data_IF_890890349260
#
_entry.id   IF_890890349260
#
_cell.length_a   1.000
_cell.length_b   1.000
_cell.length_c   1.000
_cell.angle_alpha   90.00
_cell.angle_beta   90.00
_cell.angle_gamma   90.00
#
_symmetry.space_group_name_H-M   'P 1'
#
loop_
_entity.id
_entity.type
_entity.pdbx_description
1 polymer ?
#
# COMPACT_ATOMS: atom_id res chain seq x y z
N UNK A 1 3.98 -10.69 -15.93
CA UNK A 1 2.17 -11.18 -15.89
C UNK A 1 2.59 -12.36 -14.66
N UNK A 2 3.28 -13.52 -15.22
CA UNK A 2 3.50 -14.51 -13.83
C UNK A 2 3.85 -13.91 -12.09
N UNK A 3 5.24 -13.05 -12.38
CA UNK A 3 5.66 -12.83 -11.12
C UNK A 3 4.90 -12.35 -10.26
N UNK A 4 3.51 -11.16 -11.16
CA UNK A 4 2.52 -10.25 -10.55
C UNK A 4 1.40 -11.25 -9.87
N UNK A 5 1.16 -12.35 -10.88
CA UNK A 5 -0.15 -13.25 -10.44
C UNK A 5 0.58 -14.15 -9.25
N UNK A 6 1.87 -14.82 -9.19
CA UNK A 6 2.43 -15.95 -8.24
C UNK A 6 2.87 -14.73 -6.57
N UNK A 7 3.50 -13.47 -6.75
CA UNK A 7 3.05 -12.57 -5.52
C UNK A 7 1.88 -11.89 -4.86
N UNK A 8 0.84 -12.35 -6.02
CA UNK A 8 -0.35 -11.82 -5.26
C UNK A 8 -0.68 -12.83 -4.14
N UNK A 9 -0.89 -13.97 -5.29
CA UNK A 9 -1.32 -15.44 -4.42
C UNK A 9 -0.57 -15.71 -3.18
N UNK A 10 0.81 -15.81 -3.15
CA UNK A 10 1.07 -15.75 -2.18
C UNK A 10 1.61 -14.93 -1.07
N UNK A 11 1.22 -13.66 -1.26
CA UNK A 11 1.07 -12.50 -0.32
C UNK A 11 -0.69 -12.48 -0.01
N UNK A 12 -1.76 -12.83 -0.81
CA UNK A 12 -2.86 -13.09 0.12
C UNK A 12 -3.35 -14.25 0.84
N UNK A 13 -2.68 -15.57 0.33
CA UNK A 13 -2.95 -16.85 1.07
C UNK A 13 -2.86 -16.44 2.57
N UNK A 14 -1.86 -16.29 3.11
CA UNK A 14 -1.86 -16.25 4.47
C UNK A 14 -2.31 -15.32 4.98
N UNK A 15 -3.05 -13.49 4.56
CA UNK A 15 -3.18 -12.79 5.14
C UNK A 15 -4.73 -12.27 4.91
N UNK A 16 -5.14 -12.94 3.73
CA UNK A 16 -6.51 -12.18 3.25
C UNK A 16 -7.13 -12.93 2.88
N UNK A 17 -7.32 -14.57 3.78
CA UNK A 17 -8.19 -15.55 3.17
C UNK A 17 -9.64 -15.99 4.80
N UNK A 18 -9.54 -14.62 5.67
CA UNK A 18 -10.72 -14.82 6.43
C UNK A 18 -11.49 -13.99 6.73
N UNK A 19 -12.30 -13.29 7.62
CA UNK A 19 -13.20 -12.03 7.70
C UNK A 19 -12.68 -10.78 7.86
N UNK A 20 -11.16 -10.81 8.82
CA UNK A 20 -10.43 -9.54 8.38
C UNK A 20 -10.20 -8.57 7.30
N UNK A 21 -10.32 -6.92 7.30
CA UNK A 21 -11.06 -6.63 6.02
C UNK A 21 -9.88 -6.07 5.38
N UNK A 22 -8.12 -6.02 5.79
CA UNK A 22 -7.05 -6.32 5.07
C UNK A 22 -7.16 -6.41 3.19
N UNK A 23 -7.82 -7.44 2.86
CA UNK A 23 -8.16 -7.57 1.77
C UNK A 23 -9.19 -6.89 1.07
N UNK A 24 -10.06 -6.39 1.91
CA UNK A 24 -11.02 -4.92 1.30
C UNK A 24 -10.10 -3.51 1.17
N UNK A 25 -9.19 -3.35 2.20
CA UNK A 25 -8.48 -2.41 1.94
C UNK A 25 -7.45 -2.56 1.06
N UNK A 26 -6.65 -3.59 0.84
CA UNK A 26 -5.84 -3.59 -0.21
C UNK A 26 -6.65 -3.22 -1.78
N UNK A 27 -7.70 -4.11 -2.18
CA UNK A 27 -8.28 -3.70 -2.98
C UNK A 27 -9.07 -2.20 -2.81
N UNK A 28 -9.44 -1.78 -2.23
CA UNK A 28 -9.85 0.10 -1.99
C UNK A 28 -8.38 0.84 -2.11
N UNK A 29 -7.43 0.43 -2.16
CA UNK A 29 -6.36 1.02 -2.38
C UNK A 29 -5.80 1.21 -3.39
N UNK A 30 -5.75 0.00 -3.76
CA UNK A 30 -5.45 -0.38 -5.42
C UNK A 30 -6.71 0.37 -6.34
N UNK A 31 -7.71 0.25 -5.93
CA UNK A 31 -8.86 1.15 -6.66
C UNK A 31 -8.79 2.65 -6.70
N UNK A 32 -8.29 3.07 -5.52
CA UNK A 32 -8.02 4.46 -5.47
C UNK A 32 -7.09 4.73 -6.55
N UNK A 33 -5.59 3.95 -6.76
CA UNK A 33 -4.67 4.36 -7.30
C UNK A 33 -4.86 4.43 -8.49
N UNK A 34 -6.09 3.49 -9.36
CA UNK A 34 -5.48 3.33 -10.40
C UNK A 34 -7.11 4.23 -11.09
N UNK A 35 -7.79 4.87 -10.06
CA UNK A 35 -8.79 6.14 -10.69
C UNK A 35 -8.26 7.00 -10.46
N UNK A 36 -6.95 7.45 -9.76
CA UNK A 36 -5.83 8.63 -9.79
C UNK A 36 -5.25 8.27 -10.85
N UNK A 37 -4.77 7.55 -11.44
CA UNK A 37 -3.94 7.20 -12.79
C UNK A 37 -4.78 7.70 -13.98
N UNK A 38 -5.89 7.12 -13.57
CA UNK A 38 -6.91 7.26 -14.96
C UNK A 38 -7.13 8.94 -14.49
N UNK A 39 -7.74 9.79 -13.72
CA UNK A 39 -7.98 10.88 -13.82
C UNK A 39 -6.85 11.45 -14.53
N UNK A 40 -5.34 11.67 -14.46
CA UNK A 40 -4.46 11.90 -14.53
C UNK A 40 -3.90 11.88 -16.56
N UNK A 41 -4.57 10.77 -16.67
CA UNK A 41 -4.82 10.36 -18.43
C UNK A 41 -5.59 11.46 -19.39
N UNK A 42 -6.63 11.88 -18.69
CA UNK A 42 -7.78 12.16 -19.65
C UNK A 42 -7.49 13.47 -18.75
N UNK A 43 -7.06 14.26 -17.83
CA UNK A 43 -7.31 15.15 -17.07
C UNK A 43 -8.98 15.51 -16.42
N UNK A 44 -9.18 14.56 -16.18
CA UNK A 44 -10.80 14.62 -16.02
C UNK A 44 -10.47 14.56 -14.39
N UNK A 45 -11.56 15.61 -13.22
CA UNK A 45 -11.44 15.10 -11.91
C UNK A 45 -12.60 14.42 -11.64
N UNK A 46 -13.70 13.89 -12.24
CA UNK A 46 -14.82 13.24 -12.13
C UNK A 46 -13.82 11.47 -11.71
N UNK A 47 -13.38 10.87 -12.13
CA UNK A 47 -12.08 9.77 -11.36
C UNK A 47 -11.11 10.31 -9.99
N UNK A 48 -10.80 11.48 -10.23
CA UNK A 48 -10.39 11.66 -8.66
C UNK A 48 -11.32 12.03 -7.29
N UNK A 49 -12.31 12.26 -7.60
CA UNK A 49 -13.20 12.84 -6.84
C UNK A 49 -13.97 10.90 -6.50
N UNK A 50 -14.10 10.06 -7.22
CA UNK A 50 -14.20 8.63 -7.29
C UNK A 50 -13.51 8.29 -6.11
N UNK A 51 -11.79 8.32 -6.51
CA UNK A 51 -10.96 8.13 -5.74
C UNK A 51 -11.06 8.70 -4.04
N UNK A 52 -11.47 9.73 -4.16
CA UNK A 52 -11.24 10.30 -2.60
C UNK A 52 -12.63 9.87 -1.86
N UNK A 53 -13.78 9.35 -2.62
CA UNK A 53 -14.93 8.51 -1.86
C UNK A 53 -14.68 6.98 -1.94
N UNK A 54 -13.44 6.71 -2.76
CA UNK A 54 -12.89 5.38 -2.52
C UNK A 54 -11.86 5.16 -1.12
N UNK A 55 -11.17 6.43 -1.51
CA UNK A 55 -10.49 6.24 -0.02
C UNK A 55 -10.84 6.47 1.50
N UNK A 56 -12.03 7.62 1.26
CA UNK A 56 -12.31 8.37 2.69
C UNK A 56 -13.55 6.46 2.87
N UNK A 57 -13.92 5.74 2.54
CA UNK A 57 -14.51 4.25 2.79
C UNK A 57 -13.35 3.70 3.39
N UNK A 58 -12.59 3.62 2.45
CA UNK A 58 -11.18 2.45 2.62
C UNK A 58 -10.98 2.68 4.20
N UNK A 59 -10.52 3.74 4.32
CA UNK A 59 -10.12 4.66 5.92
C UNK A 59 -11.51 4.12 6.85
N UNK A 60 -12.34 4.26 6.71
CA UNK A 60 -13.59 4.08 7.44
C UNK A 60 -13.58 2.27 7.71
N UNK A 61 -13.00 1.68 6.62
CA UNK A 61 -13.09 0.12 7.47
C UNK A 61 -12.10 -0.34 8.71
N UNK A 62 -10.74 0.43 8.65
CA UNK A 62 -10.12 -0.35 10.12
C UNK A 62 -9.24 1.04 10.05
N UNK A 63 -8.33 0.90 11.16
CA UNK A 63 -7.37 2.21 11.28
C UNK A 63 -6.30 2.07 10.49
N UNK A 64 -5.92 1.10 9.98
CA UNK A 64 -5.01 0.61 8.67
C UNK A 64 -5.57 0.85 7.50
N UNK A 65 -6.89 1.65 7.47
CA UNK A 65 -7.34 1.44 5.53
C UNK A 65 -6.46 3.32 5.50
N UNK A 66 -5.46 3.53 6.37
CA UNK A 66 -5.02 4.77 6.49
C UNK A 66 -4.01 4.86 4.61
N UNK A 67 -3.56 3.48 4.71
CA UNK A 67 -2.89 3.67 3.75
C UNK A 67 -3.41 4.12 2.53
N UNK A 68 -5.18 4.35 2.36
CA UNK A 68 -5.32 4.54 0.76
C UNK A 68 -5.23 5.98 0.74
N UNK A 69 -4.85 6.76 1.93
CA UNK A 69 -4.04 8.01 1.61
C UNK A 69 -2.60 8.12 0.99
N UNK A 70 -1.85 7.21 1.06
CA UNK A 70 -0.86 6.96 0.33
C UNK A 70 -0.93 6.97 -1.27
N UNK A 71 -1.58 6.74 -1.50
CA UNK A 71 -2.72 6.64 -3.24
C UNK A 71 -2.64 8.00 -3.61
N UNK A 72 -3.46 8.80 -2.98
CA UNK A 72 -3.83 9.92 -3.18
C UNK A 72 -2.54 10.95 -2.82
N UNK A 73 -2.13 10.88 -1.70
CA UNK A 73 -0.62 11.74 -1.96
C UNK A 73 0.36 11.68 -3.05
N UNK A 74 0.65 10.15 -2.88
CA UNK A 74 1.63 9.96 -4.71
C UNK A 74 1.14 10.31 -5.49
N UNK A 75 -0.61 10.85 -5.89
CA UNK A 75 -1.18 11.21 -6.60
C UNK A 75 -1.41 13.04 -6.91
N UNK A 76 -0.57 13.61 -6.06
CA UNK A 76 -1.22 15.13 -4.93
C UNK A 76 -0.32 15.88 -6.68
N UNK A 77 0.81 15.98 -6.81
CA UNK A 77 1.35 16.94 -7.77
C UNK A 77 0.99 16.70 -9.38
N UNK A 78 0.68 15.91 -10.13
CA UNK A 78 0.03 15.90 -11.05
C UNK A 78 -1.50 15.96 -11.13
N UNK A 79 -1.78 15.72 -9.95
CA UNK A 79 -3.33 16.73 -10.24
C UNK A 79 -3.54 18.14 -9.51
N UNK A 80 -2.66 18.40 -8.80
CA UNK A 80 -2.74 20.03 -8.71
C UNK A 80 -1.93 20.72 -10.18
N UNK A 81 -2.01 20.37 -11.05
CA UNK A 81 -1.47 20.53 -12.50
C UNK A 81 -2.96 20.74 -13.14
N UNK A 82 -3.65 20.17 -13.01
CA UNK A 82 -5.22 19.70 -13.50
C UNK A 82 -6.18 20.45 -12.61
N UNK A 83 -6.19 20.53 -11.53
CA UNK A 83 -7.08 21.76 -10.99
C UNK A 83 -6.48 22.94 -11.55
N UNK A 84 -5.21 23.31 -11.53
CA UNK A 84 -5.07 24.32 -11.49
C UNK A 84 -5.08 25.47 -13.27
N UNK A 85 -4.89 24.44 -14.11
CA UNK A 85 -5.64 23.88 -15.44
C UNK A 85 -7.10 24.34 -15.91
N UNK A 86 -7.89 23.56 -14.71
CA UNK A 86 -9.49 23.68 -14.97
C UNK A 86 -9.89 24.61 -14.03
N UNK A 87 -9.47 25.14 -13.38
CA UNK A 87 -9.43 26.45 -12.57
C UNK A 87 -9.69 27.70 -12.90
N UNK A 88 -9.00 27.98 -14.33
CA UNK A 88 -9.13 29.59 -15.14
C UNK A 88 -10.57 29.07 -15.91
N UNK A 89 -10.81 27.86 -16.21
CA UNK A 89 -11.97 28.02 -17.11
C UNK A 89 -13.62 27.83 -16.42
N UNK A 90 -13.27 27.22 -14.83
CA UNK A 90 -14.89 27.36 -13.89
C UNK A 90 -14.44 27.85 -12.83
N UNK A 91 -13.24 28.39 -12.64
CA UNK A 91 -13.36 29.18 -11.06
C UNK A 91 -12.91 27.78 -9.73
N UNK A 92 -12.82 28.54 -8.80
CA UNK A 92 -11.95 27.50 -7.45
C UNK A 92 -13.88 26.68 -6.88
N UNK A 93 -14.87 27.56 -6.75
CA UNK A 93 -15.81 26.64 -5.94
C UNK A 93 -16.79 25.46 -6.61
N UNK A 94 -16.79 25.86 -8.36
CA UNK A 94 -17.45 24.40 -8.37
C UNK A 94 -16.47 23.23 -8.51
N UNK A 95 -14.83 23.56 -8.16
CA UNK A 95 -13.99 22.58 -8.17
C UNK A 95 -14.01 21.93 -7.21
N UNK A 96 -13.87 22.76 -5.75
CA UNK A 96 -13.69 22.64 -4.21
C UNK A 96 -14.92 21.82 -3.83
N UNK A 97 -16.00 22.46 -4.43
CA UNK A 97 -17.40 21.96 -3.71
C UNK A 97 -17.80 20.69 -4.12
N UNK A 98 -17.63 19.93 -4.96
CA UNK A 98 -17.70 18.00 -4.91
C UNK A 98 -16.66 17.77 -4.94
N UNK A 99 -15.43 18.31 -4.67
CA UNK A 99 -14.49 17.39 -3.92
C UNK A 99 -14.62 16.90 -2.31
N UNK A 100 -15.19 18.14 -1.99
CA UNK A 100 -15.49 18.23 -0.45
C UNK A 100 -16.98 17.19 -0.41
N UNK A 101 -17.73 17.52 -0.66
CA UNK A 101 -18.89 16.64 -0.68
C UNK A 101 -18.63 15.35 -0.68
N UNK A 102 -17.78 14.71 -1.85
CA UNK A 102 -17.06 13.60 -1.86
C UNK A 102 -16.63 13.13 -1.02
N UNK A 103 -15.67 13.53 -0.18
CA UNK A 103 -15.04 13.38 0.56
C UNK A 103 -15.32 13.28 2.10
N UNK A 104 -16.51 14.00 2.34
CA UNK A 104 -17.72 13.99 3.79
C UNK A 104 -18.60 13.16 3.66
N UNK A 105 -19.35 12.64 2.37
CA UNK A 105 -20.01 11.29 2.64
C UNK A 105 -20.54 10.82 2.85
N UNK A 106 -18.60 10.00 3.97
CA UNK A 106 -18.62 9.05 4.75
C UNK A 106 -19.17 9.29 5.91
N UNK A 107 -18.91 10.32 6.63
CA UNK A 107 -19.88 10.55 7.61
C UNK A 107 -21.20 10.50 7.66
N UNK A 108 -21.91 10.71 6.73
CA UNK A 108 -22.87 9.86 6.89
C UNK A 108 -23.31 8.53 7.23
N UNK A 109 -22.10 7.75 7.00
CA UNK A 109 -22.51 6.11 7.40
C UNK A 109 -21.83 6.17 8.47
N UNK A 110 -20.51 6.48 9.06
CA UNK A 110 -20.08 6.48 10.22
C UNK A 110 -21.11 6.75 11.41
N UNK A 111 -21.88 7.90 10.86
CA UNK A 111 -22.58 8.44 12.43
C UNK A 111 -24.07 8.00 12.06
N UNK A 112 -24.39 7.13 11.00
CA UNK A 112 -25.67 6.71 10.94
C UNK A 112 -26.02 5.94 12.16
N UNK A 113 -25.74 5.80 12.69
CA UNK A 113 -26.31 5.14 14.54
C UNK A 113 -25.59 5.85 15.48
N UNK A 114 -24.67 6.44 15.78
CA UNK A 114 -23.80 6.43 16.98
C UNK A 114 -22.82 7.94 16.63
N UNK A 115 -23.86 9.01 17.69
CA UNK A 115 -23.61 10.05 17.87
C UNK A 115 -22.04 10.39 17.99
N UNK A 116 -21.71 11.94 18.09
CA UNK A 116 -20.86 12.70 17.91
C UNK A 116 -19.92 12.31 19.77
N UNK A 117 -20.55 12.46 20.54
CA UNK A 117 -19.94 11.89 21.76
C UNK A 117 -20.25 10.44 21.94
N UNK A 118 -20.88 9.81 22.11
CA UNK A 118 -20.54 8.61 22.21
C UNK A 118 -18.99 7.65 21.32
N UNK A 119 -18.88 8.35 20.32
CA UNK A 119 -17.77 7.44 19.47
C UNK A 119 -16.52 8.59 19.93
N UNK A 120 -16.77 9.67 20.69
CA UNK A 120 -15.28 10.54 21.50
C UNK A 120 -15.24 9.71 22.97
N UNK A 121 -16.14 8.88 23.09
CA UNK A 121 -16.22 8.36 24.81
C UNK A 121 -15.28 7.05 24.36
N UNK A 122 -16.35 5.83 23.09
CA UNK A 122 -15.50 5.23 22.95
C UNK A 122 -14.33 4.97 22.72
N UNK A 123 -13.74 6.16 21.34
CA UNK A 123 -12.48 6.14 21.71
C UNK A 123 -10.76 6.55 22.60
N UNK A 124 -11.79 7.72 23.62
CA UNK A 124 -11.38 7.36 25.17
C UNK A 124 -10.98 6.54 25.49
N UNK A 125 -12.07 5.65 26.12
CA UNK A 125 -12.24 4.08 26.68
C UNK A 125 -11.16 3.39 25.83
N UNK A 126 -11.19 3.02 24.42
CA UNK A 126 -9.87 1.96 24.01
C UNK A 126 -8.77 2.75 23.88
N UNK A 127 -8.23 4.04 24.05
CA UNK A 127 -7.06 4.47 24.25
C UNK A 127 -6.56 4.38 25.53
N UNK A 128 -7.07 4.76 26.63
CA UNK A 128 -6.63 4.51 27.69
C UNK A 128 -6.80 3.05 28.25
N UNK A 129 -7.35 2.22 27.89
CA UNK A 129 -7.36 0.44 28.20
C UNK A 129 -6.87 -0.22 27.91
N UNK A 130 -7.25 -0.21 25.91
CA UNK A 130 -6.48 -1.42 25.29
C UNK A 130 -5.47 -0.74 24.40
N UNK A 131 -4.77 -2.18 24.19
CA UNK A 131 -3.10 -1.74 23.51
C UNK A 131 -3.55 -0.87 22.35
N UNK A 132 -2.77 0.26 22.84
CA UNK A 132 -2.86 1.92 21.88
C UNK A 132 -1.00 2.14 21.85
N UNK A 133 -0.43 0.94 21.23
CA UNK A 133 1.44 1.24 20.45
C UNK A 133 1.24 2.91 20.40
N UNK A 134 2.50 3.55 20.65
CA UNK A 134 3.28 5.03 20.34
C UNK A 134 3.69 4.70 18.65
N UNK A 135 3.55 5.57 18.02
CA UNK A 135 4.34 5.63 16.29
C UNK A 135 6.10 5.16 16.66
N UNK A 136 6.62 5.31 18.25
CA UNK A 136 7.89 4.99 17.63
C UNK A 136 8.42 3.98 18.09
N UNK A 137 7.11 2.77 18.12
CA UNK A 137 7.43 1.21 18.72
C UNK A 137 6.74 0.49 17.15
N UNK A 138 7.07 1.20 15.98
CA UNK A 138 7.09 -0.07 15.00
C UNK A 138 7.93 -0.66 14.61
N UNK A 139 9.00 -0.84 15.19
CA UNK A 139 9.77 -1.68 15.12
C UNK A 139 9.58 -3.47 16.08
N UNK A 140 8.12 -3.22 17.03
CA UNK A 140 7.86 -4.21 16.99
C UNK A 140 6.72 -4.97 15.99
N UNK A 141 6.49 -4.16 15.33
CA UNK A 141 5.98 -5.32 14.16
C UNK A 141 6.81 -6.13 13.20
N UNK A 142 8.36 -5.50 13.04
CA UNK A 142 9.31 -6.50 12.23
C UNK A 142 10.29 -7.55 13.39
N UNK A 143 9.85 -6.98 14.87
CA UNK A 143 10.38 -7.83 15.50
C UNK A 143 9.71 -9.13 15.38
N UNK A 144 8.04 -8.97 15.54
CA UNK A 144 7.49 -10.14 15.97
C UNK A 144 7.43 -11.23 14.37
N UNK A 145 8.10 -10.71 13.00
CA UNK A 145 8.03 -11.24 11.97
C UNK A 145 9.35 -12.04 12.10
N UNK A 146 10.22 -11.97 12.53
CA UNK A 146 11.41 -12.75 12.68
C UNK A 146 11.92 -13.73 13.60
N UNK A 147 10.76 -14.06 14.71
CA UNK A 147 10.40 -14.66 15.99
C UNK A 147 10.25 -16.10 14.80
N UNK A 148 10.95 -17.09 15.60
CA UNK A 148 10.30 -18.41 15.44
C UNK A 148 8.69 -19.03 16.05
N UNK A 149 7.90 -18.15 15.26
CA UNK A 149 6.27 -18.41 16.01
C UNK A 149 5.37 -18.83 14.88
N UNK A 150 4.55 -18.82 15.30
CA UNK A 150 3.12 -18.95 14.14
C UNK A 150 2.94 -17.64 13.59
N UNK A 151 3.51 -16.45 14.06
CA UNK A 151 3.01 -15.44 13.66
C UNK A 151 4.55 -14.49 12.54
N UNK A 152 5.61 -14.92 13.02
CA UNK A 152 6.71 -14.89 12.04
C UNK A 152 7.29 -16.57 11.44
N UNK A 153 6.02 -17.43 10.62
CA UNK A 153 5.85 -18.18 10.10
C UNK A 153 6.61 -17.89 8.58
N UNK A 154 7.10 -18.90 8.11
CA UNK A 154 7.44 -19.04 6.26
C UNK A 154 6.76 -18.60 5.48
N UNK A 155 5.15 -19.07 5.83
CA UNK A 155 4.29 -18.06 4.76
C UNK A 155 4.18 -16.58 5.29
N UNK A 156 3.99 -16.04 6.11
CA UNK A 156 3.94 -15.18 6.57
C UNK A 156 5.12 -14.27 6.23
N UNK A 157 6.68 -14.75 6.74
CA UNK A 157 7.61 -13.71 5.80
C UNK A 157 7.66 -13.56 4.57
N UNK A 158 7.61 -14.77 3.86
CA UNK A 158 7.52 -14.40 2.43
C UNK A 158 7.03 -13.57 1.22
N UNK A 159 5.82 -13.08 1.72
CA UNK A 159 5.19 -11.87 0.87
C UNK A 159 6.04 -10.32 1.04
N UNK A 160 5.94 -10.02 2.31
CA UNK A 160 6.73 -9.04 2.79
C UNK A 160 7.91 -8.97 2.23
N UNK A 161 8.93 -9.59 2.58
CA UNK A 161 10.11 -9.91 2.05
C UNK A 161 10.55 -9.79 0.69
N UNK A 162 9.55 -10.47 0.10
CA UNK A 162 9.86 -10.14 -1.53
C UNK A 162 9.53 -9.17 -2.20
N UNK A 163 8.59 -8.28 -1.76
CA UNK A 163 8.03 -7.13 -1.67
C UNK A 163 9.10 -6.12 -1.67
N UNK A 164 9.67 -6.02 -0.39
CA UNK A 164 10.59 -5.03 -0.23
C UNK A 164 12.03 -5.45 -0.95
N UNK A 165 12.25 -6.20 -1.14
CA UNK A 165 13.47 -6.90 -2.31
C UNK A 165 13.36 -6.19 -3.47
N UNK A 166 12.15 -6.42 -3.87
CA UNK A 166 11.33 -5.77 -5.08
C UNK A 166 11.31 -4.51 -5.24
N UNK A 167 11.01 -3.87 -4.35
CA UNK A 167 10.98 -1.70 -4.19
C UNK A 167 12.54 -1.64 -3.83
N UNK A 168 13.01 -1.92 -2.87
CA UNK A 168 14.61 -1.54 -2.76
C UNK A 168 15.35 -1.67 -4.19
N UNK A 169 15.21 -3.02 -4.97
CA UNK A 169 16.07 -3.15 -6.42
C UNK A 169 15.72 -2.34 -7.38
N UNK A 170 14.34 -2.20 -7.45
CA UNK A 170 14.06 -1.24 -8.52
C UNK A 170 14.23 0.56 -8.16
N UNK A 171 14.23 0.40 -6.89
CA UNK A 171 14.64 2.30 -6.63
C UNK A 171 16.25 2.48 -6.77
N UNK A 172 16.87 1.37 -6.51
CA UNK A 172 18.54 1.66 -7.12
C UNK A 172 18.31 1.70 -8.50
N UNK A 173 18.26 0.38 -8.90
CA UNK A 173 17.95 0.95 -10.74
C UNK A 173 17.39 2.25 -11.56
N UNK A 174 16.59 2.61 -10.98
CA UNK A 174 15.36 3.82 -11.17
C UNK A 174 16.32 5.12 -10.95
N UNK A 175 17.03 5.42 -9.91
CA UNK A 175 17.95 6.64 -9.16
C UNK A 175 18.92 6.43 -10.15
N UNK A 176 19.93 5.17 -10.46
CA UNK A 176 20.73 5.09 -11.64
C UNK A 176 20.61 5.64 -12.58
N UNK A 177 19.98 5.03 -13.12
CA UNK A 177 19.23 4.60 -14.47
C UNK A 177 18.03 6.12 -14.98
N UNK A 178 18.33 7.49 -15.09
CA UNK A 178 17.00 8.07 -15.29
C UNK A 178 15.86 7.71 -16.86
N UNK A 179 16.30 7.31 -17.20
CA UNK A 179 15.73 6.65 -18.41
C UNK A 179 15.52 5.11 -18.71
N UNK A 180 14.66 4.49 -18.69
CA UNK A 180 14.57 2.87 -18.94
C UNK A 180 13.71 2.70 -20.26
N UNK A 181 14.42 2.28 -21.21
CA UNK A 181 13.30 2.11 -22.69
C UNK A 181 12.12 1.04 -22.07
N UNK A 182 10.71 1.50 -22.39
CA UNK A 182 9.53 1.03 -22.11
C UNK A 182 8.95 1.18 -20.92
N UNK A 183 9.79 1.83 -20.32
CA UNK A 183 9.15 1.63 -18.70
C UNK A 183 8.44 3.31 -18.56
N UNK A 184 7.60 3.24 -18.06
CA UNK A 184 6.49 4.62 -18.09
C UNK A 184 7.54 4.94 -16.67
N UNK A 185 8.14 6.01 -16.66
CA UNK A 185 9.13 6.43 -15.25
C UNK A 185 7.76 7.11 -13.95
N UNK A 186 6.90 7.80 -14.36
CA UNK A 186 5.93 8.01 -13.96
C UNK A 186 5.01 7.38 -13.14
N UNK A 187 4.09 6.24 -13.61
CA UNK A 187 3.65 5.39 -12.53
C UNK A 187 4.51 4.75 -12.17
N UNK A 188 5.70 4.40 -12.24
CA UNK A 188 6.38 3.54 -11.50
C UNK A 188 7.27 4.22 -10.33
N UNK A 189 7.32 5.68 -10.34
CA UNK A 189 7.55 6.14 -8.96
C UNK A 189 6.39 6.81 -8.01
N UNK A 190 5.19 6.86 -8.82
CA UNK A 190 3.94 6.80 -8.22
C UNK A 190 3.49 5.20 -7.26
N UNK A 191 3.89 4.41 -7.63
CA UNK A 191 3.81 2.64 -7.47
C UNK A 191 4.93 2.87 -5.88
N UNK A 192 5.83 3.19 -6.65
CA UNK A 192 7.20 3.15 -5.25
C UNK A 192 6.68 4.05 -4.30
N UNK A 193 5.71 5.22 -4.12
CA UNK A 193 5.41 6.18 -3.43
C UNK A 193 4.26 5.71 -2.84
N UNK A 194 3.49 5.09 -3.45
CA UNK A 194 2.51 4.23 -2.61
C UNK A 194 2.76 3.29 -1.72
N UNK A 195 3.94 2.64 -1.94
CA UNK A 195 4.55 1.42 -0.91
C UNK A 195 5.46 2.28 -0.02
N UNK A 196 6.30 3.19 0.06
CA UNK A 196 6.46 3.72 1.33
C UNK A 196 5.66 4.62 1.68
N UNK A 197 5.39 5.22 1.22
CA UNK A 197 3.98 6.18 2.09
C UNK A 197 2.90 5.12 2.57
N UNK A 198 2.67 3.82 2.16
CA UNK A 198 1.64 2.30 3.13
C UNK A 198 2.56 2.13 4.43
N UNK A 199 4.10 2.05 4.43
CA UNK A 199 5.06 1.66 5.29
C UNK A 199 4.99 2.77 6.11
N UNK A 200 5.13 3.78 6.09
CA UNK A 200 4.94 5.04 6.87
C UNK A 200 3.72 5.62 7.76
N UNK A 201 2.38 5.19 6.69
CA UNK A 201 1.22 5.83 7.63
C UNK A 201 1.00 4.21 8.73
N UNK A 202 1.42 2.92 8.11
CA UNK A 202 1.10 2.34 8.73
C UNK A 202 2.13 2.21 10.57
N UNK A 203 3.16 3.20 10.13
CA UNK A 203 3.69 3.69 11.84
C UNK A 203 2.53 4.07 12.72
N UNK A 204 1.40 5.15 12.80
CA UNK A 204 0.37 5.41 12.92
C UNK A 204 -0.73 4.41 12.94
N UNK A 205 -0.67 3.38 13.18
CA UNK A 205 -1.52 2.44 13.73
C UNK A 205 -1.57 1.49 15.01
N UNK A 206 -2.70 2.01 16.15
CA UNK A 206 -2.37 1.76 17.19
C UNK A 206 -2.08 0.30 17.52
N UNK A 207 -2.03 -0.47 17.12
CA UNK A 207 -1.45 -2.18 16.74
C UNK A 207 -0.44 -2.40 15.78
N UNK A 208 0.53 -2.92 16.66
CA UNK A 208 1.73 -3.68 15.67
C UNK A 208 1.96 -4.88 15.07
N UNK A 209 0.59 -5.33 15.04
CA UNK A 209 0.48 -6.95 13.92
C UNK A 209 0.99 -6.91 13.00
N UNK A 210 1.54 -8.31 12.25
CA UNK A 210 1.82 -8.81 11.49
C UNK A 210 1.03 -9.14 10.09
N UNK A 211 -0.14 -9.55 10.79
CA UNK A 211 -0.97 -9.55 9.61
C UNK A 211 -1.76 -8.22 9.25
N UNK A 212 -1.39 -7.03 9.10
CA UNK A 212 -1.27 -5.98 8.77
C UNK A 212 -0.55 -5.88 7.42
N UNK A 213 0.61 -7.16 7.07
CA UNK A 213 1.22 -6.84 5.97
C UNK A 213 0.51 -7.45 4.57
N UNK A 214 -0.73 -8.11 5.27
CA UNK A 214 -1.55 -8.52 3.84
C UNK A 214 -2.11 -7.33 2.69
N UNK A 215 -2.03 -5.97 3.32
CA UNK A 215 -2.33 -4.87 2.52
C UNK A 215 -1.28 -4.69 1.78
N UNK A 216 -0.03 -5.01 1.39
CA UNK A 216 0.97 -5.14 0.45
C UNK A 216 0.84 -6.28 -0.75
N UNK A 217 -0.41 -7.01 -0.88
CA UNK A 217 -0.30 -7.95 -1.81
C UNK A 217 -0.83 -7.75 -3.09
N UNK A 218 -1.73 -6.20 -3.07
CA UNK A 218 -1.96 -5.84 -4.83
C UNK A 218 -0.49 -5.01 -4.94
N UNK A 219 0.21 -3.99 -4.08
CA UNK A 219 1.07 -3.06 -4.24
C UNK A 219 2.61 -3.84 -4.80
N UNK A 220 2.36 -5.03 -3.76
CA UNK A 220 4.08 -5.85 -4.15
C UNK A 220 3.58 -6.59 -4.99
N UNK A 221 2.41 -7.07 -5.32
CA UNK A 221 2.50 -7.93 -7.07
C UNK A 221 2.43 -7.13 -8.31
N UNK A 222 2.07 -5.64 -7.70
CA UNK A 222 2.66 -4.83 -9.14
C UNK A 222 4.20 -4.82 -9.19
N UNK A 223 4.77 -4.40 -7.67
CA UNK A 223 6.11 -3.94 -7.87
C UNK A 223 6.94 -5.11 -8.20
N UNK A 224 6.51 -6.31 -8.16
CA UNK A 224 7.24 -7.38 -8.44
C UNK A 224 7.36 -7.45 -10.12
N UNK A 225 6.36 -7.29 -10.60
CA UNK A 225 5.81 -7.23 -11.95
C UNK A 225 6.93 -6.25 -12.58
N UNK A 226 7.26 -5.10 -12.19
CA UNK A 226 7.82 -3.95 -12.36
C UNK A 226 9.66 -4.05 -12.59
N UNK A 227 9.62 -5.13 -10.98
CA UNK A 227 10.92 -5.35 -10.98
C UNK A 227 11.20 -6.56 -11.90
N UNK A 228 10.89 -7.44 -12.08
CA UNK A 228 10.95 -8.44 -13.26
C UNK A 228 11.48 -7.63 -14.25
N UNK A 229 10.78 -6.51 -14.85
CA UNK A 229 11.27 -5.87 -16.08
C UNK A 229 12.79 -5.72 -15.82
N UNK A 230 12.52 -5.08 -14.86
CA UNK A 230 14.24 -3.92 -14.39
C UNK A 230 15.21 -5.11 -14.14
N UNK A 231 15.20 -6.20 -13.59
CA UNK A 231 16.29 -7.33 -13.47
C UNK A 231 16.47 -8.09 -14.91
N UNK A 232 15.38 -7.84 -16.10
CA UNK A 232 15.67 -8.42 -17.23
C UNK A 232 17.28 -8.22 -17.79
N UNK A 233 17.52 -9.34 -18.50
CA UNK A 233 18.86 -8.97 -19.39
C UNK A 233 18.81 -8.01 -20.15
N UNK A 234 17.94 -7.47 -20.72
CA UNK A 234 17.67 -6.26 -21.88
C UNK A 234 17.78 -4.66 -20.84
N UNK A 235 17.34 -4.82 -19.30
CA UNK A 235 17.74 -3.55 -19.10
C UNK A 235 19.16 -3.79 -18.15
N UNK A 236 19.42 -4.62 -17.32
CA UNK A 236 20.29 -5.18 -16.76
C UNK A 236 21.12 -6.27 -17.35
N UNK A 237 22.03 -5.55 -18.12
CA UNK A 237 23.17 -6.29 -19.45
C UNK A 237 24.13 -7.37 -18.56
N UNK A 238 24.66 -6.38 -17.61
CA UNK A 238 25.74 -7.28 -17.05
C UNK A 238 25.38 -8.17 -15.96
N UNK A 239 26.08 -9.85 -16.23
CA UNK A 239 25.61 -10.90 -15.78
C UNK A 239 26.14 -10.67 -14.30
N UNK A 240 27.13 -10.05 -13.85
CA UNK A 240 27.72 -9.95 -12.34
C UNK A 240 26.11 -9.16 -11.79
N UNK A 241 25.66 -8.02 -12.02
CA UNK A 241 24.76 -7.57 -11.41
C UNK A 241 23.35 -8.35 -11.19
N UNK A 242 22.75 -9.12 -12.23
CA UNK A 242 21.81 -10.04 -12.70
C UNK A 242 21.87 -11.09 -11.15
N UNK A 243 23.45 -11.74 -11.24
CA UNK A 243 23.79 -12.89 -10.12
C UNK A 243 23.85 -12.59 -9.03
N UNK A 244 24.15 -10.79 -8.70
CA UNK A 244 24.14 -10.43 -7.33
C UNK A 244 22.38 -10.46 -6.67
N UNK A 245 21.70 -10.08 -7.69
CA UNK A 245 20.01 -10.01 -7.40
C UNK A 245 19.58 -11.84 -7.22
N UNK A 246 20.03 -12.54 -7.93
CA UNK A 246 19.87 -13.97 -7.25
C UNK A 246 20.98 -14.13 -6.70
N UNK A 247 21.83 -13.99 -5.99
CA UNK A 247 22.35 -14.61 -4.82
C UNK A 247 21.27 -13.75 -3.59
N UNK A 248 20.81 -12.16 -3.98
CA UNK A 248 19.83 -11.71 -2.88
C UNK A 248 18.67 -12.70 -2.96
N UNK A 249 17.73 -13.48 -3.65
CA UNK A 249 16.69 -13.87 -3.78
C UNK A 249 17.38 -15.09 -2.78
N UNK A 250 18.89 -15.92 -2.82
CA UNK A 250 18.19 -17.31 -2.59
C UNK A 250 18.64 -16.64 -0.77
N UNK A 251 19.49 -15.58 -0.81
CA UNK A 251 19.15 -15.04 0.68
C UNK A 251 17.76 -14.73 1.13
N UNK A 252 17.29 -14.13 1.11
CA UNK A 252 15.87 -14.30 1.28
C UNK A 252 15.09 -15.24 1.78
N UNK A 253 15.21 -16.56 0.14
CA UNK A 253 14.41 -17.53 0.75
C UNK A 253 15.29 -18.38 1.99
N UNK A 254 16.52 -18.26 1.92
CA UNK A 254 17.04 -19.30 3.27
C UNK A 254 16.42 -18.53 4.61
N UNK A 255 16.36 -16.88 5.01
CA UNK A 255 15.36 -16.06 5.47
C UNK A 255 14.21 -16.89 5.76
N UNK A 256 13.59 -16.29 5.11
CA UNK A 256 12.29 -17.16 4.80
C UNK A 256 11.96 -18.54 5.66
N UNK A 257 12.80 -19.80 5.02
CA UNK A 257 12.99 -20.80 5.14
C UNK A 257 13.44 -21.23 6.66
N UNK A 258 13.93 -20.38 7.40
CA UNK A 258 14.64 -20.28 8.87
C UNK A 258 13.49 -20.21 9.97
N UNK A 259 12.30 -20.88 10.09
CA UNK A 259 11.33 -20.56 11.14
C UNK A 259 10.31 -21.88 10.41
N UNK A 260 9.28 -21.72 11.62
CA UNK A 260 8.33 -22.98 11.53
C UNK A 260 7.47 -22.96 9.95
N UNK A 261 6.37 -23.70 10.03
CA UNK A 261 5.81 -23.64 8.46
C UNK A 261 4.18 -23.79 9.43
N UNK A 262 3.86 -23.05 10.42
CA UNK A 262 2.61 -22.69 11.66
C UNK A 262 2.05 -22.09 10.71
N UNK A 263 0.58 -22.71 10.99
CA UNK A 263 -1.14 -21.89 11.14
C UNK A 263 -1.15 -21.28 12.21
N UNK A 264 -2.37 -20.88 11.89
CA UNK A 264 -3.59 -20.32 13.42
C UNK A 264 -4.97 -21.53 13.22
N UNK A 265 -4.80 -21.41 14.47
CA UNK A 265 -6.32 -22.53 14.49
C UNK A 265 -7.09 -23.09 13.74
N UNK A 266 -7.99 -24.00 13.83
CA UNK A 266 -8.86 -24.79 12.75
C UNK A 266 -9.38 -24.05 12.05
#
# INVERSE_FOLDING_TARGET
>A
YWAAAMVLLTAWMPFNNGLRPEGIIALGSLVTYVLIERSMRYSRLTPAALAVVTAAFTLGVQPTGLIAVAALVAGGRPMLRILVRRHRLVGTLPLVSPMLAAGTVILTVVFADQTLSTVLEATRVRAKIGPSQAWYTENLRYYYLILPTVDGSLSRRFGFLITALCLFTAVFIMLRRKRIPSVARGPAWRLMGVIFGTMFFLMFTPTKWVHHFGLFAAAGAAMAALTTVLVSPSVLRWSRNRMAFLAALFFLLALCWATTNGWWYV
#
